data_IF_759756087166
#
_entry.id   IF_759756087166
#
_cell.length_a   1.000
_cell.length_b   1.000
_cell.length_c   1.000
_cell.angle_alpha   90.00
_cell.angle_beta   90.00
_cell.angle_gamma   90.00
#
_symmetry.space_group_name_H-M   'P 1'
#
loop_
_entity.id
_entity.type
_entity.pdbx_description
1 polymer ?
#
# COMPACT_ATOMS: atom_id res chain seq x y z
N UNK A 1 10.76 -40.09 -26.86
CA UNK A 1 10.41 -39.25 -25.53
C UNK A 1 10.03 -38.02 -26.11
N UNK A 2 8.79 -37.73 -26.16
CA UNK A 2 7.82 -36.23 -26.07
C UNK A 2 7.37 -35.44 -24.84
N UNK A 3 8.40 -34.25 -25.11
CA UNK A 3 8.08 -33.35 -24.18
C UNK A 3 7.87 -32.29 -24.56
N UNK A 4 6.79 -32.03 -25.76
CA UNK A 4 5.58 -30.32 -26.31
C UNK A 4 4.39 -30.24 -25.79
N UNK A 5 3.48 -30.78 -25.15
CA UNK A 5 2.13 -30.04 -24.81
C UNK A 5 1.98 -29.06 -24.03
N UNK A 6 3.42 -28.81 -23.10
CA UNK A 6 3.00 -28.14 -21.98
C UNK A 6 3.23 -26.25 -22.27
N UNK A 7 4.58 -26.30 -23.04
CA UNK A 7 4.77 -25.14 -23.44
C UNK A 7 3.63 -24.27 -24.65
N UNK A 8 3.00 -25.15 -25.80
CA UNK A 8 2.62 -24.48 -26.62
C UNK A 8 1.07 -23.83 -25.86
N UNK A 9 0.48 -24.49 -24.91
CA UNK A 9 -0.90 -24.60 -24.05
C UNK A 9 -0.63 -23.62 -23.14
N UNK A 10 0.52 -23.29 -22.23
CA UNK A 10 0.83 -22.01 -21.66
C UNK A 10 0.90 -20.84 -22.51
N UNK A 11 1.47 -20.77 -23.68
CA UNK A 11 1.94 -19.79 -24.82
C UNK A 11 0.22 -18.98 -25.18
N UNK A 12 -0.68 -20.20 -25.31
CA UNK A 12 -1.84 -19.94 -26.08
C UNK A 12 -2.76 -19.47 -24.91
N UNK A 13 -2.89 -19.55 -23.63
CA UNK A 13 -3.18 -19.01 -22.64
C UNK A 13 -3.32 -17.42 -22.21
N UNK A 14 -1.48 -17.89 -22.55
CA UNK A 14 -1.21 -16.13 -22.28
C UNK A 14 -1.39 -15.34 -23.16
N UNK A 15 -1.37 -15.69 -24.70
CA UNK A 15 -2.36 -14.76 -25.75
C UNK A 15 -3.85 -14.30 -25.44
N UNK A 16 -4.71 -15.57 -25.04
CA UNK A 16 -6.26 -15.43 -25.13
C UNK A 16 -6.26 -14.53 -23.58
N UNK A 17 -5.41 -14.74 -22.69
CA UNK A 17 -5.57 -13.37 -21.14
C UNK A 17 -5.24 -11.98 -22.00
N UNK A 18 -4.59 -12.12 -22.59
CA UNK A 18 -4.16 -10.47 -22.81
C UNK A 18 -5.36 -10.13 -23.46
N UNK A 19 -6.06 -10.75 -24.89
CA UNK A 19 -7.09 -10.51 -25.43
C UNK A 19 -7.82 -10.22 -24.54
N UNK A 20 -8.32 -10.20 -23.56
CA UNK A 20 -9.01 -10.00 -22.36
C UNK A 20 -9.29 -8.29 -22.12
N UNK A 21 -7.82 -8.00 -22.60
CA UNK A 21 -7.93 -6.51 -22.20
C UNK A 21 -8.18 -5.45 -23.28
N UNK A 22 -8.57 -4.07 -22.92
CA UNK A 22 -8.64 -3.09 -24.30
C UNK A 22 -7.95 -2.81 -25.35
N UNK A 23 -7.99 -2.77 -26.46
CA UNK A 23 -6.56 -2.22 -27.46
C UNK A 23 -6.34 -1.06 -27.35
N UNK A 24 -6.61 -0.44 -26.77
CA UNK A 24 -5.94 0.74 -26.01
C UNK A 24 -4.99 0.29 -25.10
N UNK A 25 -5.07 -0.46 -23.94
CA UNK A 25 -4.40 -0.65 -22.58
C UNK A 25 -3.65 -2.03 -23.15
N UNK A 26 -3.32 -2.18 -24.22
CA UNK A 26 -2.52 -3.49 -25.14
C UNK A 26 -1.56 -2.68 -25.40
N UNK A 27 -1.53 -1.71 -26.46
CA UNK A 27 -0.78 -0.55 -26.97
C UNK A 27 0.08 0.40 -26.35
N UNK A 28 -0.44 0.96 -24.93
CA UNK A 28 0.27 0.83 -23.93
C UNK A 28 1.31 -0.13 -23.60
N UNK A 29 0.78 -1.49 -22.72
CA UNK A 29 1.87 -2.24 -22.46
C UNK A 29 2.78 -2.33 -23.56
N UNK A 30 2.62 -2.62 -24.79
CA UNK A 30 3.56 -2.81 -25.88
C UNK A 30 4.48 -1.80 -25.93
N UNK A 31 4.43 -0.33 -25.53
CA UNK A 31 4.92 0.24 -25.54
C UNK A 31 5.67 0.81 -24.43
N UNK A 32 5.84 0.59 -23.81
CA UNK A 32 6.07 -0.10 -22.31
C UNK A 32 7.19 -0.60 -22.51
N UNK A 33 6.86 -2.15 -23.09
CA UNK A 33 7.46 -3.28 -23.62
C UNK A 33 8.86 -2.89 -24.38
N UNK A 34 8.83 -2.24 -25.30
CA UNK A 34 9.77 -1.52 -26.28
C UNK A 34 10.27 -0.39 -25.57
N UNK A 35 9.76 0.59 -24.67
CA UNK A 35 10.73 0.93 -24.02
C UNK A 35 11.66 0.59 -22.81
N UNK A 36 11.45 -0.66 -22.08
CA UNK A 36 12.35 -1.27 -21.53
C UNK A 36 13.25 -2.40 -22.32
N UNK A 37 13.31 -1.93 -23.59
CA UNK A 37 13.86 -3.25 -24.56
C UNK A 37 13.59 -4.84 -23.82
N UNK A 38 12.62 -5.02 -24.07
CA UNK A 38 11.63 -6.50 -23.64
C UNK A 38 12.24 -7.48 -24.65
N UNK A 39 12.85 -8.35 -24.56
CA UNK A 39 13.19 -9.77 -25.82
C UNK A 39 12.20 -10.62 -26.06
N UNK A 40 11.57 -10.73 -27.00
CA UNK A 40 10.37 -11.61 -28.24
C UNK A 40 10.31 -12.34 -26.71
N UNK A 41 10.80 -13.11 -26.33
CA UNK A 41 10.52 -14.49 -25.53
C UNK A 41 10.13 -14.41 -24.33
N UNK A 42 10.04 -13.04 -24.29
CA UNK A 42 9.52 -12.33 -22.63
C UNK A 42 8.62 -11.62 -22.84
N UNK A 43 7.64 -11.44 -23.99
CA UNK A 43 7.45 -10.24 -23.85
C UNK A 43 5.48 -10.05 -23.50
N UNK A 44 5.45 -11.58 -23.73
CA UNK A 44 3.93 -11.37 -23.69
C UNK A 44 3.60 -11.65 -22.53
N UNK A 45 4.61 -12.47 -21.45
CA UNK A 45 4.87 -12.23 -19.64
C UNK A 45 4.66 -11.19 -19.21
N UNK A 46 5.43 -9.88 -19.44
CA UNK A 46 6.18 -8.84 -19.54
C UNK A 46 4.80 -8.07 -19.51
N UNK A 47 3.29 -8.47 -20.79
CA UNK A 47 2.59 -7.78 -21.11
C UNK A 47 1.25 -8.09 -20.35
N UNK A 48 1.26 -9.16 -20.28
CA UNK A 48 0.02 -10.04 -19.61
C UNK A 48 0.12 -9.65 -17.78
N UNK A 49 1.89 -9.41 -17.25
CA UNK A 49 2.03 -8.94 -15.95
C UNK A 49 1.49 -7.82 -15.47
N UNK A 50 2.03 -6.94 -16.76
CA UNK A 50 2.23 -5.20 -16.55
C UNK A 50 0.14 -4.80 -16.77
N UNK A 51 -0.59 -5.60 -17.74
CA UNK A 51 -1.67 -5.18 -17.93
C UNK A 51 -2.90 -6.04 -16.30
N UNK A 52 -2.17 -6.64 -16.18
CA UNK A 52 -2.95 -7.47 -14.90
C UNK A 52 -2.36 -6.91 -13.67
N UNK A 53 -1.31 -5.90 -13.44
CA UNK A 53 -1.13 -5.66 -12.43
C UNK A 53 -1.36 -3.92 -12.25
N UNK A 54 -1.61 -3.51 -13.63
CA UNK A 54 -2.64 -2.38 -13.30
C UNK A 54 -3.92 -2.22 -13.80
N UNK A 55 -4.45 -2.83 -13.37
CA UNK A 55 -5.66 -3.28 -13.79
C UNK A 55 -6.53 -2.72 -11.87
N UNK A 56 -5.87 -2.58 -11.22
CA UNK A 56 -6.28 -2.87 -10.31
C UNK A 56 -5.36 -1.53 -9.29
N UNK A 57 -5.89 -0.72 -8.54
CA UNK A 57 -4.86 0.53 -7.67
C UNK A 57 -4.39 -0.48 -6.17
N UNK A 58 -5.17 -1.30 -6.31
CA UNK A 58 -4.06 -2.28 -4.92
C UNK A 58 -4.41 -0.99 -3.87
N UNK A 59 -5.47 0.01 -3.79
CA UNK A 59 -5.12 0.66 -2.58
C UNK A 59 -7.19 0.96 -2.43
N UNK A 60 -7.29 0.27 -1.02
CA UNK A 60 -8.91 0.54 -0.99
C UNK A 60 -8.85 0.37 0.78
N UNK A 61 -10.28 0.93 1.20
CA UNK A 61 -10.32 0.78 2.88
C UNK A 61 -11.73 0.48 2.61
N UNK A 62 -11.93 -0.66 3.85
CA UNK A 62 -13.13 -1.08 4.26
C UNK A 62 -13.48 -0.74 5.49
N UNK A 63 -14.55 -0.46 5.91
CA UNK A 63 -15.32 -0.27 7.44
C UNK A 63 -15.99 -1.64 7.59
N UNK A 64 -15.09 -2.08 8.88
CA UNK A 64 -16.02 -3.68 9.19
C UNK A 64 -16.97 -3.72 10.31
N UNK A 65 -17.68 -2.35 10.72
CA UNK A 65 -19.12 -2.03 11.21
C UNK A 65 -19.68 -1.13 10.25
N UNK A 66 -21.42 -1.26 10.43
CA UNK A 66 -22.03 -0.22 9.54
C UNK A 66 -22.61 0.74 10.43
N UNK A 67 -22.82 0.54 11.88
CA UNK A 67 -23.00 1.81 13.04
C UNK A 67 -22.74 2.62 12.89
N UNK A 68 -23.14 3.70 12.96
CA UNK A 68 -22.49 5.17 13.13
C UNK A 68 -21.81 5.28 14.50
N UNK A 69 -21.15 4.54 15.28
CA UNK A 69 -20.05 5.04 16.01
C UNK A 69 -18.80 6.10 15.45
N UNK A 70 -18.46 6.99 16.41
CA UNK A 70 -17.41 7.40 15.88
C UNK A 70 -16.26 7.09 15.62
N UNK A 71 -15.96 5.97 16.43
CA UNK A 71 -14.59 5.07 15.63
C UNK A 71 -15.39 3.78 15.36
N UNK A 72 -14.94 3.49 13.91
CA UNK A 72 -15.49 1.94 13.22
C UNK A 72 -13.66 1.32 13.42
N UNK A 73 -14.16 0.11 13.46
CA UNK A 73 -12.94 -0.82 13.05
C UNK A 73 -12.56 -0.71 11.88
N UNK A 74 -11.29 -0.79 11.17
CA UNK A 74 -11.38 -0.51 9.59
C UNK A 74 -9.74 -1.26 9.24
N UNK A 75 -9.83 -1.77 7.95
CA UNK A 75 -9.19 -1.99 7.53
C UNK A 75 -8.58 -1.38 5.88
N UNK A 76 -7.09 -1.35 5.51
CA UNK A 76 -7.43 -0.80 4.87
C UNK A 76 -5.78 -1.13 4.24
N UNK A 77 -5.87 -1.14 2.87
CA UNK A 77 -4.74 -1.83 2.26
C UNK A 77 -4.16 -0.47 1.37
N UNK A 78 -2.48 -0.42 1.49
CA UNK A 78 -1.83 0.66 0.69
C UNK A 78 -0.88 -0.02 0.24
N UNK A 79 -1.29 -0.54 -0.86
CA UNK A 79 0.08 -1.66 -2.14
C UNK A 79 0.11 -1.87 -1.60
N UNK A 80 1.30 -2.55 -0.77
CA UNK A 80 1.64 -3.79 -0.30
C UNK A 80 1.92 -3.65 1.30
N UNK A 81 1.09 -2.82 1.94
CA UNK A 81 0.81 -2.66 3.41
C UNK A 81 -0.40 -2.75 3.60
N UNK A 82 -0.70 -3.35 4.54
CA UNK A 82 -2.56 -3.54 5.43
C UNK A 82 -2.15 -2.57 6.44
N UNK A 83 -2.80 -1.90 7.09
CA UNK A 83 -3.47 -1.08 8.43
C UNK A 83 -4.67 -1.52 8.57
N UNK A 84 -4.90 -1.78 9.88
CA UNK A 84 -6.17 -2.04 10.73
C UNK A 84 -6.13 -1.10 12.15
N UNK A 85 -7.29 -0.51 12.02
CA UNK A 85 -7.78 0.16 13.63
C UNK A 85 -8.76 -1.41 14.32
N UNK A 86 -8.53 -1.41 15.44
CA UNK A 86 -9.50 -2.35 15.98
C UNK A 86 -10.80 -1.60 16.89
N UNK A 87 -10.91 0.00 16.43
CA UNK A 87 -11.65 0.94 17.00
C UNK A 87 -11.14 1.66 18.30
N UNK A 88 -9.63 1.50 18.68
CA UNK A 88 -8.76 2.19 19.65
C UNK A 88 -7.37 2.81 19.09
N UNK A 89 -6.58 1.63 18.38
CA UNK A 89 -5.41 0.93 18.02
C UNK A 89 -5.18 1.29 16.54
N UNK A 90 -4.31 1.87 15.61
CA UNK A 90 -3.81 1.62 15.02
C UNK A 90 -2.21 0.32 15.06
N UNK A 91 -2.57 -0.69 13.91
CA UNK A 91 -1.49 -1.54 13.67
C UNK A 91 -1.44 -1.58 11.98
N UNK A 92 -0.02 -2.19 11.20
CA UNK A 92 -0.02 -1.95 9.91
C UNK A 92 1.40 -3.44 9.68
N UNK A 93 1.29 -3.83 8.88
CA UNK A 93 2.11 -5.02 8.42
C UNK A 93 2.42 -4.69 6.84
N UNK A 94 3.48 -4.84 6.61
CA UNK A 94 4.04 -4.88 5.04
C UNK A 94 4.02 -6.56 4.88
N UNK A 95 3.12 -6.73 3.44
CA UNK A 95 3.10 -8.30 2.92
C UNK A 95 4.40 -8.44 1.58
N UNK A 96 4.51 -9.36 1.43
CA UNK A 96 4.96 -9.84 0.16
C UNK A 96 3.85 -10.56 -0.78
N UNK A 97 4.13 -9.96 -2.00
CA UNK A 97 2.98 -11.22 -2.74
C UNK A 97 2.70 -12.42 -3.19
N UNK A 98 3.66 -13.43 -2.26
CA UNK A 98 3.19 -14.50 -1.72
C UNK A 98 1.90 -14.26 -0.99
N UNK A 99 1.43 -13.71 0.18
CA UNK A 99 0.50 -13.64 0.40
C UNK A 99 -0.74 -13.06 -0.28
N UNK A 100 -1.89 -14.32 -0.42
CA UNK A 100 -3.09 -13.32 -0.75
C UNK A 100 -4.02 -12.37 -0.40
N UNK A 101 -3.52 -11.34 -0.65
CA UNK A 101 -4.28 -9.98 -0.46
C UNK A 101 -5.02 -9.72 -1.43
N UNK A 102 -6.15 -9.60 -1.67
CA UNK A 102 -7.27 -8.90 -2.69
C UNK A 102 -6.70 -7.97 -3.08
N UNK A 103 -6.40 -7.64 -4.32
CA UNK A 103 -6.62 -6.18 -5.07
C UNK A 103 -7.70 -5.32 -5.02
N UNK A 104 -8.31 -5.79 -5.13
CA UNK A 104 -9.52 -4.98 -4.83
C UNK A 104 -10.57 -5.20 -3.08
N UNK A 105 -11.28 -3.91 -3.08
CA UNK A 105 -12.01 -4.08 -1.52
C UNK A 105 -12.73 -5.29 -1.51
N UNK A 106 -12.00 -6.19 -0.13
CA UNK A 106 -13.20 -7.39 -0.39
C UNK A 106 -14.54 -7.00 0.47
N UNK A 107 -15.19 -8.14 0.69
CA UNK A 107 -16.17 -7.96 1.61
C UNK A 107 -15.87 -7.75 3.60
N UNK A 108 -16.29 -7.18 4.15
CA UNK A 108 -15.73 -6.59 4.92
C UNK A 108 -16.06 -7.95 6.28
N UNK A 109 -16.19 -8.97 6.10
CA UNK A 109 -16.16 -10.29 6.52
C UNK A 109 -14.46 -10.87 6.42
N UNK A 110 -14.32 -10.43 5.13
CA UNK A 110 -12.88 -11.38 4.67
C UNK A 110 -11.60 -10.30 4.93
N UNK A 111 -12.53 -9.01 4.98
CA UNK A 111 -11.11 -7.70 5.33
C UNK A 111 -10.71 -7.94 6.94
N UNK A 112 -12.28 -8.71 7.69
CA UNK A 112 -11.82 -8.76 9.45
C UNK A 112 -10.62 -9.82 9.72
N UNK A 113 -10.87 -10.80 8.41
CA UNK A 113 -10.17 -12.18 8.65
C UNK A 113 -8.39 -11.97 7.90
N UNK A 114 -8.75 -11.86 7.14
CA UNK A 114 -7.31 -11.28 6.36
C UNK A 114 -6.43 -9.72 7.41
N UNK A 115 -7.17 -9.22 8.35
CA UNK A 115 -6.70 -8.49 9.12
C UNK A 115 -6.23 -9.12 10.29
N UNK A 116 -6.56 -10.16 11.30
CA UNK A 116 -6.55 -11.18 12.05
C UNK A 116 -5.61 -12.24 12.14
N UNK A 117 -5.44 -12.34 10.19
CA UNK A 117 -4.42 -13.32 9.93
C UNK A 117 -2.78 -12.71 9.70
N UNK A 118 -2.79 -11.75 9.64
CA UNK A 118 -1.73 -10.84 9.05
C UNK A 118 -0.88 -10.10 9.58
N UNK A 119 -2.31 -9.01 10.85
CA UNK A 119 -1.69 -8.82 11.49
C UNK A 119 -1.65 -8.66 13.17
N UNK A 120 -0.55 -9.91 12.96
CA UNK A 120 0.06 -10.71 14.35
C UNK A 120 1.35 -10.26 14.83
N UNK A 121 2.48 -9.07 13.87
CA UNK A 121 3.06 -8.99 14.26
C UNK A 121 3.19 -7.24 13.84
N UNK A 122 3.34 -6.48 14.98
CA UNK A 122 3.37 -4.88 14.40
C UNK A 122 5.18 -4.60 14.12
N UNK A 123 4.85 -4.74 12.62
CA UNK A 123 6.23 -4.63 11.51
C UNK A 123 6.08 -3.21 11.17
N UNK A 124 5.27 -2.58 11.07
CA UNK A 124 5.38 -1.52 9.72
C UNK A 124 4.13 -0.27 10.59
N UNK A 125 5.54 1.24 10.18
CA UNK A 125 4.73 1.89 10.65
C UNK A 125 3.05 2.68 9.78
N UNK A 126 2.43 2.61 10.13
CA UNK A 126 0.82 3.24 9.73
C UNK A 126 0.80 4.45 9.66
N UNK A 127 -0.08 4.73 8.45
CA UNK A 127 0.13 5.87 7.42
C UNK A 127 -1.17 7.08 7.96
N UNK A 128 -1.09 8.21 8.53
CA UNK A 128 -1.96 8.99 8.65
C UNK A 128 -2.44 9.97 7.64
N UNK A 129 -0.90 10.07 6.46
CA UNK A 129 -0.84 10.84 5.45
C UNK A 129 -0.35 10.02 4.10
N UNK A 130 -0.85 10.62 3.28
CA UNK A 130 0.29 10.31 2.05
C UNK A 130 1.39 11.39 1.80
N UNK A 131 1.32 12.14 2.45
CA UNK A 131 2.75 13.28 2.41
C UNK A 131 3.75 13.05 3.06
N UNK A 132 4.20 12.04 3.25
CA UNK A 132 5.47 11.26 3.99
C UNK A 132 6.09 10.45 3.18
N UNK A 133 7.41 10.10 3.62
CA UNK A 133 8.60 9.10 2.55
C UNK A 133 7.82 7.80 2.91
N UNK A 134 7.16 7.24 3.43
CA UNK A 134 6.91 6.03 3.90
C UNK A 134 5.91 5.72 2.99
N UNK A 135 4.71 6.68 2.52
CA UNK A 135 3.69 6.59 1.25
C UNK A 135 4.25 6.86 -0.03
N UNK A 136 5.28 7.42 0.10
CA UNK A 136 6.03 7.60 -1.45
C UNK A 136 7.33 5.98 -1.76
N UNK A 137 7.59 5.73 -0.86
CA UNK A 137 8.05 4.47 -1.11
C UNK A 137 7.39 3.42 -1.43
N UNK A 138 6.36 3.16 -0.79
CA UNK A 138 5.25 1.84 -1.40
C UNK A 138 4.59 2.76 -2.27
N UNK A 139 4.63 4.11 -3.09
CA UNK A 139 3.86 4.19 -4.18
C UNK A 139 5.06 3.63 -5.39
N UNK A 140 6.03 4.17 -5.04
CA UNK A 140 7.38 3.44 -5.65
C UNK A 140 7.61 2.12 -5.93
N UNK A 141 7.01 1.13 -5.00
CA UNK A 141 7.45 -0.33 -4.64
C UNK A 141 6.36 -0.61 -5.71
N UNK A 142 4.93 -0.16 -5.60
CA UNK A 142 4.07 -0.49 -6.25
C UNK A 142 3.99 -0.39 -8.40
N UNK A 143 4.80 0.98 -8.80
CA UNK A 143 5.45 1.14 -9.53
C UNK A 143 6.35 0.20 -10.43
N UNK A 144 7.38 -0.17 -9.23
CA UNK A 144 8.40 -1.45 -9.16
C UNK A 144 7.96 -2.64 -9.80
N UNK A 145 7.25 -2.81 -8.99
CA UNK A 145 6.43 -4.66 -9.35
C UNK A 145 5.54 -4.39 -10.50
N UNK A 146 4.91 -3.26 -10.99
CA UNK A 146 4.25 -3.52 -12.54
C UNK A 146 5.24 -3.78 -13.46
N UNK A 147 6.58 -4.28 -13.26
CA UNK A 147 7.48 -4.04 -14.45
C UNK A 147 8.38 -5.38 -13.62
N UNK A 148 8.29 -6.11 -12.63
CA UNK A 148 9.15 -7.25 -12.36
C UNK A 148 9.42 -8.06 -13.11
N UNK A 149 8.50 -8.79 -14.17
CA UNK A 149 8.89 -9.49 -14.88
C UNK A 149 10.65 -9.47 -15.53
N UNK A 150 11.04 -8.21 -15.88
CA UNK A 150 12.36 -7.43 -16.45
C UNK A 150 13.32 -7.45 -15.38
N UNK A 151 13.07 -7.94 -14.03
CA UNK A 151 14.29 -8.88 -13.01
C UNK A 151 14.49 -10.22 -13.97
N UNK A 152 13.73 -11.20 -14.13
CA UNK A 152 13.66 -12.05 -14.67
C UNK A 152 14.87 -12.31 -15.78
N UNK A 153 14.72 -10.90 -16.60
CA UNK A 153 15.70 -11.26 -17.81
C UNK A 153 16.78 -10.28 -17.80
N UNK A 154 17.08 -10.37 -16.64
CA UNK A 154 18.53 -9.64 -16.12
C UNK A 154 18.64 -8.20 -16.41
N UNK A 155 17.59 -7.44 -16.64
CA UNK A 155 17.72 -6.32 -16.98
C UNK A 155 17.80 -5.32 -15.73
N UNK A 156 17.89 -5.87 -14.70
CA UNK A 156 18.47 -5.22 -12.94
C UNK A 156 16.91 -4.17 -12.46
N UNK A 157 17.53 -3.67 -11.51
CA UNK A 157 16.39 -2.98 -10.86
C UNK A 157 16.91 -1.30 -11.79
N UNK A 158 15.75 -1.19 -12.70
CA UNK A 158 15.69 0.19 -13.30
C UNK A 158 16.00 1.57 -12.18
N UNK A 159 16.69 1.91 -12.74
CA UNK A 159 16.83 3.31 -11.86
C UNK A 159 15.41 4.30 -12.54
N UNK A 160 14.72 4.56 -11.59
CA UNK A 160 13.38 5.35 -11.54
C UNK A 160 14.05 6.98 -12.18
N UNK A 161 15.08 7.27 -12.17
CA UNK A 161 15.51 8.74 -13.36
C UNK A 161 15.82 8.08 -14.49
N UNK A 162 16.22 9.57 -15.11
CA UNK A 162 16.59 9.57 -16.57
C UNK A 162 15.53 9.01 -17.88
N UNK A 163 15.71 8.20 -18.50
CA UNK A 163 15.10 7.81 -19.64
C UNK A 163 13.82 7.22 -19.12
N UNK A 164 13.76 6.64 -17.91
CA UNK A 164 12.22 6.05 -17.16
C UNK A 164 11.54 6.65 -16.04
N UNK A 165 11.91 7.93 -15.97
CA UNK A 165 10.95 8.79 -15.70
C UNK A 165 9.58 9.01 -16.62
N UNK A 166 9.97 8.53 -17.68
CA UNK A 166 8.73 8.81 -17.88
C UNK A 166 7.54 7.39 -17.88
N UNK A 167 7.97 7.16 -17.08
CA UNK A 167 7.13 5.73 -16.50
C UNK A 167 6.95 5.97 -14.93
N UNK A 168 8.29 6.18 -14.79
CA UNK A 168 8.08 6.03 -12.81
C UNK A 168 7.52 7.83 -12.57
N UNK A 169 7.84 8.64 -12.71
CA UNK A 169 7.12 9.90 -12.49
C UNK A 169 5.42 10.06 -12.22
N UNK A 170 4.73 9.93 -14.04
CA UNK A 170 3.20 9.53 -13.71
C UNK A 170 2.58 8.38 -12.86
N UNK A 171 3.33 7.93 -13.09
CA UNK A 171 3.06 6.25 -11.87
C UNK A 171 3.10 6.53 -10.44
N UNK A 172 4.25 7.02 -10.09
CA UNK A 172 4.62 7.77 -8.68
C UNK A 172 3.31 8.37 -7.91
N UNK A 173 2.47 9.29 -8.97
CA UNK A 173 1.83 9.89 -8.82
C UNK A 173 0.83 9.56 -8.82
N UNK A 174 0.26 8.72 -9.66
CA UNK A 174 -1.37 8.06 -9.34
C UNK A 174 -1.17 6.97 -8.58
N UNK A 175 -0.10 6.21 -7.84
CA UNK A 175 -0.04 5.66 -7.01
C UNK A 175 -0.19 6.21 -5.41
N UNK A 176 0.54 7.57 -5.07
CA UNK A 176 0.34 8.52 -3.89
C UNK A 176 -0.92 8.94 -3.85
N UNK A 177 -1.67 8.83 -5.37
CA UNK A 177 -3.16 9.49 -5.36
C UNK A 177 -4.04 8.41 -4.78
N UNK A 178 -4.03 7.41 -5.02
CA UNK A 178 -4.72 6.57 -4.72
C UNK A 178 -4.41 5.68 -3.31
N UNK A 179 -2.98 6.07 -2.72
CA UNK A 179 -2.59 5.69 -1.18
C UNK A 179 -3.54 7.00 -0.48
N UNK A 180 -3.57 8.38 -0.82
CA UNK A 180 -3.88 9.46 -0.14
C UNK A 180 -5.38 9.56 -0.03
N UNK A 181 -6.37 8.63 -1.19
CA UNK A 181 -7.43 8.31 -1.19
C UNK A 181 -8.10 7.06 -0.03
N UNK A 182 -7.31 6.32 0.16
CA UNK A 182 -7.17 5.07 1.42
C UNK A 182 -7.35 5.48 2.45
N UNK A 183 -6.09 6.52 2.88
CA UNK A 183 -5.48 6.89 4.02
C UNK A 183 -6.55 8.11 4.31
N UNK A 184 -6.87 8.68 3.80
CA UNK A 184 -8.24 9.95 3.88
C UNK A 184 -9.64 8.99 4.35
N UNK A 185 -9.97 8.15 3.70
CA UNK A 185 -10.98 6.96 4.42
C UNK A 185 -10.82 6.04 5.16
N UNK A 186 -9.42 5.85 5.37
CA UNK A 186 -8.95 5.49 7.15
C UNK A 186 -9.14 5.94 8.11
N UNK A 187 -8.88 7.35 7.95
CA UNK A 187 -8.30 8.44 8.72
C UNK A 187 -10.25 9.25 9.75
N UNK A 188 -11.33 8.72 8.76
CA UNK A 188 -12.37 9.61 8.67
C UNK A 188 -12.83 8.09 9.77
N UNK A 189 -12.58 6.97 10.48
CA UNK A 189 -12.98 5.91 10.91
C UNK A 189 -12.33 6.27 12.19
N UNK A 190 -11.08 7.31 12.27
CA UNK A 190 -10.29 7.33 13.72
C UNK A 190 -11.17 8.54 14.13
N UNK A 191 -10.99 8.64 15.73
CA UNK A 191 -10.95 9.31 16.84
C UNK A 191 -10.61 10.74 15.82
N UNK A 192 -11.99 11.72 15.66
CA UNK A 192 -11.30 12.96 15.55
C UNK A 192 -10.79 13.91 16.37
N UNK A 193 -10.86 14.03 17.39
CA UNK A 193 -10.23 14.49 18.38
C UNK A 193 -8.83 14.50 18.49
N UNK A 194 -8.66 13.16 18.59
CA UNK A 194 -6.84 12.51 18.53
C UNK A 194 -6.25 12.78 17.25
N UNK A 195 -6.65 12.60 16.29
CA UNK A 195 -6.34 12.81 14.91
C UNK A 195 -6.45 14.22 14.85
N UNK A 196 -7.05 15.19 15.24
CA UNK A 196 -6.71 16.25 15.21
C UNK A 196 -5.68 16.94 15.92
N UNK A 197 -5.63 16.43 17.37
CA UNK A 197 -4.22 17.16 18.78
C UNK A 197 -2.72 15.96 18.04
N UNK A 198 -2.87 14.94 17.47
CA UNK A 198 -1.70 14.84 16.06
C UNK A 198 -1.75 15.70 15.03
N UNK A 199 -2.27 16.19 14.14
CA UNK A 199 -1.98 17.43 13.07
C UNK A 199 -2.04 18.70 13.73
N UNK A 200 -1.99 19.08 14.93
CA UNK A 200 -1.85 20.38 15.16
C UNK A 200 -0.31 20.61 15.61
N UNK A 201 0.24 19.22 16.24
CA UNK A 201 1.48 19.41 16.22
C UNK A 201 2.18 18.83 15.29
N UNK A 202 2.25 19.12 13.83
CA UNK A 202 2.76 18.05 12.65
C UNK A 202 3.42 16.95 12.94
N UNK A 203 2.60 16.36 13.50
CA UNK A 203 3.35 14.91 13.96
C UNK A 203 1.89 13.59 13.54
N UNK A 204 2.25 13.43 12.00
CA UNK A 204 0.71 12.74 11.70
C UNK A 204 1.48 10.99 11.56
N UNK A 205 2.25 10.68 13.28
CA UNK A 205 2.39 9.05 13.53
C UNK A 205 1.26 8.56 14.36
N UNK A 206 1.14 7.36 13.54
CA UNK A 206 0.18 6.52 14.02
C UNK A 206 1.02 6.31 15.84
N UNK A 207 2.03 5.77 15.97
CA UNK A 207 2.44 6.06 17.08
C UNK A 207 2.21 7.08 18.20
N UNK A 208 1.99 8.14 17.81
CA UNK A 208 1.42 9.20 18.79
C UNK A 208 0.34 9.26 18.62
N UNK A 209 -0.57 8.80 17.53
CA UNK A 209 -2.10 8.31 17.74
C UNK A 209 -1.96 7.23 19.28
N UNK A 210 -1.56 5.98 19.12
CA UNK A 210 -2.10 5.06 19.55
C UNK A 210 -1.47 4.88 21.05
N UNK A 211 -0.24 6.49 21.56
CA UNK A 211 -0.07 6.71 22.34
C UNK A 211 -1.15 7.53 23.36
N UNK A 212 -1.85 8.71 22.56
CA UNK A 212 -2.92 9.02 22.98
C UNK A 212 -4.27 8.21 23.15
N UNK A 213 -4.34 7.19 22.84
CA UNK A 213 -5.41 6.33 22.69
C UNK A 213 -5.46 5.50 23.74
N UNK A 214 -4.08 4.79 24.45
CA UNK A 214 -4.13 3.72 25.46
C UNK A 214 -4.13 4.32 26.79
N UNK A 215 -3.95 5.94 26.86
CA UNK A 215 -3.91 6.27 28.45
C UNK A 215 -5.04 6.91 28.55
N UNK A 216 -4.55 7.72 29.86
CA UNK A 216 -4.85 9.17 30.21
C UNK A 216 -5.45 9.74 29.46
N UNK A 217 -6.84 10.06 28.20
CA UNK A 217 -7.13 10.42 27.05
C UNK A 217 -6.51 12.42 27.64
N UNK A 218 -7.18 12.52 28.48
CA UNK A 218 -7.47 13.88 29.26
C UNK A 218 -5.97 14.33 29.65
N UNK A 219 -4.93 13.78 30.29
CA UNK A 219 -3.48 13.66 31.33
C UNK A 219 -2.97 13.62 29.93
N UNK A 220 -2.80 13.51 28.63
CA UNK A 220 -1.99 12.62 27.72
C UNK A 220 -2.12 14.19 26.47
N UNK A 221 -3.27 14.40 26.51
CA UNK A 221 -3.59 15.62 25.51
C UNK A 221 -3.38 16.68 26.19
N UNK A 222 -3.31 16.75 27.16
CA UNK A 222 -2.51 17.73 28.06
C UNK A 222 -1.05 18.28 28.02
N UNK A 223 -0.43 17.25 28.04
CA UNK A 223 0.98 16.78 28.18
C UNK A 223 1.55 17.05 26.36
N UNK A 224 0.59 16.49 25.65
CA UNK A 224 0.89 16.65 24.16
C UNK A 224 1.20 18.57 23.77
N UNK A 225 -0.02 19.34 24.31
CA UNK A 225 -0.34 20.69 24.51
C UNK A 225 0.79 21.77 25.45
N UNK A 226 1.25 20.63 26.35
CA UNK A 226 2.43 21.67 26.95
C UNK A 226 3.55 21.34 26.66
N UNK A 227 3.54 20.51 25.44
CA UNK A 227 5.02 20.06 25.47
C UNK A 227 4.70 19.60 23.55
N UNK A 228 4.44 20.09 22.62
CA UNK A 228 3.99 19.66 21.37
C UNK A 228 5.22 19.30 20.32
N UNK A 229 6.59 19.52 21.09
CA UNK A 229 7.73 18.70 20.11
C UNK A 229 8.37 17.86 21.04
N UNK A 230 8.59 17.76 22.40
CA UNK A 230 9.28 16.95 23.08
C UNK A 230 8.25 15.29 23.12
N UNK A 231 7.17 15.69 23.59
CA UNK A 231 6.17 14.43 23.36
C UNK A 231 5.98 13.73 22.32
N UNK A 232 5.92 14.48 21.32
CA UNK A 232 6.43 13.70 19.50
C UNK A 232 7.56 12.66 19.96
N UNK A 233 8.84 13.99 19.90
CA UNK A 233 9.71 12.85 19.97
C UNK A 233 10.17 11.94 20.62
N UNK A 234 9.64 11.97 21.74
CA UNK A 234 10.14 10.87 22.59
C UNK A 234 8.98 9.53 22.62
N UNK A 235 7.97 9.84 21.74
CA UNK A 235 7.00 8.83 21.69
C UNK A 235 7.70 7.96 20.44
N UNK A 236 8.15 8.75 19.01
CA UNK A 236 8.56 8.11 18.25
C UNK A 236 9.83 7.92 17.92
N UNK A 237 10.71 8.33 19.01
CA UNK A 237 12.11 8.32 18.89
C UNK A 237 12.43 6.54 19.37
N UNK A 238 13.19 6.05 18.27
CA UNK A 238 13.49 4.54 18.75
C UNK A 238 14.91 5.19 19.60
N UNK A 239 14.44 4.00 20.94
CA UNK A 239 15.52 4.17 21.76
C UNK A 239 15.43 4.93 23.54
N UNK A 240 14.48 5.87 22.98
CA UNK A 240 14.51 6.82 24.55
C UNK A 240 13.07 5.85 25.46
N UNK A 241 13.42 5.05 26.29
CA UNK A 241 11.91 4.78 27.40
C UNK A 241 11.52 6.27 27.90
N UNK A 242 10.29 6.65 28.12
CA UNK A 242 9.91 7.31 29.02
C UNK A 242 9.65 6.83 30.17
N UNK A 243 10.06 7.78 31.14
CA UNK A 243 9.65 7.10 32.76
C UNK A 243 8.01 6.37 32.65
N UNK A 244 8.11 5.48 33.18
CA UNK A 244 6.88 4.85 32.63
C UNK A 244 6.27 5.46 34.40
#
# INVERSE_FOLDING_TARGET
MTAEPICETTFVQTLLDIAKFPERHRAVANTWADHFDVPAEGRDEFILHYLTHTSSTRCWCVALHNDDSVARPTVARLGRQLQYFDGQLISAVRFDERRKVPGHAPTPSQALKLAHELITHDSANALLTSFCKPARDLARDEAELSIRPLVKFNMGALSSEGRNKRFYAPRGRFYITCIGAAVKRFCQSLDQELLHAVRSVQCPSAKLYNWLAQGDRTRRLQALKAQPVLVPVLIVGVGMPWPM
#
